data_IF_070177790910
#
_entry.id   IF_070177790910
#
_cell.length_a   1.000
_cell.length_b   1.000
_cell.length_c   1.000
_cell.angle_alpha   90.00
_cell.angle_beta   90.00
_cell.angle_gamma   90.00
#
_symmetry.space_group_name_H-M   'P 1'
#
loop_
_entity.id
_entity.type
_entity.pdbx_description
1 polymer ?
#
# COMPACT_ATOMS: atom_id res chain seq x y z
N UNK A 1 -6.23 9.62 -8.77
CA UNK A 1 -6.03 9.07 -9.78
C UNK A 1 -7.02 9.67 -10.80
N UNK A 2 -6.62 10.46 -11.66
CA UNK A 2 -7.52 10.36 -12.76
C UNK A 2 -7.74 9.13 -13.71
N UNK A 3 -8.26 9.14 -14.72
CA UNK A 3 -8.72 8.24 -15.96
C UNK A 3 -7.28 8.12 -16.66
N UNK A 4 -6.35 9.34 -16.77
CA UNK A 4 -4.90 8.85 -17.31
C UNK A 4 -3.96 8.34 -16.62
N UNK A 5 -3.98 8.88 -15.62
CA UNK A 5 -3.12 8.21 -14.39
C UNK A 5 -3.57 6.71 -14.17
N UNK A 6 -4.90 6.24 -13.92
CA UNK A 6 -5.30 5.11 -13.77
C UNK A 6 -4.67 4.26 -15.14
N UNK A 7 -4.91 4.87 -16.51
CA UNK A 7 -4.67 3.81 -17.79
C UNK A 7 -2.87 3.36 -18.04
N UNK A 8 -2.53 4.32 -17.38
CA UNK A 8 -1.10 4.68 -17.54
C UNK A 8 -0.20 3.84 -16.41
N UNK A 9 -1.15 3.67 -15.05
CA UNK A 9 -0.32 2.59 -13.83
C UNK A 9 -0.87 1.11 -14.67
N UNK A 10 -1.63 0.76 -15.23
CA UNK A 10 -2.48 -0.08 -15.58
C UNK A 10 -1.81 -0.50 -16.62
N UNK A 11 -1.27 0.15 -17.79
CA UNK A 11 -0.50 -0.30 -18.87
C UNK A 11 0.64 -0.36 -18.71
N UNK A 12 1.24 0.09 -17.79
CA UNK A 12 2.97 0.09 -17.26
C UNK A 12 3.45 -1.74 -17.11
N UNK A 13 4.53 -2.16 -17.97
CA UNK A 13 5.03 -3.05 -17.82
C UNK A 13 5.46 -3.79 -16.64
N UNK A 14 5.66 -2.66 -15.72
CA UNK A 14 6.29 -2.85 -14.67
C UNK A 14 5.30 -3.16 -13.12
N UNK A 15 3.86 -3.35 -14.03
CA UNK A 15 3.04 -3.51 -13.29
C UNK A 15 1.85 -4.61 -13.58
N UNK A 16 1.69 -5.63 -12.73
CA UNK A 16 1.02 -6.85 -12.81
C UNK A 16 -0.36 -6.29 -12.17
N UNK A 17 -1.46 -6.49 -12.90
CA UNK A 17 -2.54 -6.69 -12.57
C UNK A 17 -3.57 -8.19 -12.41
N UNK A 18 -4.16 -8.49 -11.38
CA UNK A 18 -4.97 -9.51 -11.26
C UNK A 18 -6.42 -9.22 -11.39
N UNK A 19 -7.40 -9.86 -12.04
CA UNK A 19 -9.06 -9.43 -11.44
C UNK A 19 -9.30 -10.85 -10.94
N UNK A 20 -10.05 -10.70 -10.78
CA UNK A 20 -11.57 -11.93 -10.36
C UNK A 20 -12.27 -11.30 -10.59
N UNK A 21 -13.41 -12.50 -11.32
CA UNK A 21 -14.31 -12.12 -12.52
C UNK A 21 -15.39 -13.30 -11.69
N UNK A 22 -16.64 -13.08 -11.19
CA UNK A 22 -17.42 -13.34 -11.24
C UNK A 22 -18.82 -13.00 -12.33
N UNK A 23 -18.62 -13.83 -12.94
CA UNK A 23 -19.64 -14.16 -14.41
C UNK A 23 -18.84 -12.88 -15.33
N UNK A 24 -19.68 -11.83 -15.75
CA UNK A 24 -18.91 -10.57 -16.37
C UNK A 24 -18.74 -9.35 -15.93
N UNK A 25 -18.65 -9.29 -14.34
CA UNK A 25 -18.76 -8.48 -13.57
C UNK A 25 -17.14 -8.88 -12.77
N UNK A 26 -16.07 -7.64 -12.75
CA UNK A 26 -14.75 -7.65 -11.74
C UNK A 26 -15.62 -7.46 -10.21
N UNK A 27 -15.06 -8.55 -9.66
CA UNK A 27 -15.67 -8.65 -8.13
C UNK A 27 -14.57 -8.34 -7.03
N UNK A 28 -13.03 -8.20 -7.58
CA UNK A 28 -11.89 -7.88 -6.87
C UNK A 28 -10.40 -7.66 -8.04
N UNK A 29 -9.90 -6.74 -7.15
CA UNK A 29 -8.77 -6.36 -8.54
C UNK A 29 -7.61 -6.06 -7.48
N UNK A 30 -6.33 -6.60 -8.22
CA UNK A 30 -4.72 -5.84 -7.22
C UNK A 30 -4.27 -5.74 -8.27
N UNK A 31 -2.84 -4.56 -7.78
CA UNK A 31 -2.41 -4.26 -8.50
C UNK A 31 -0.79 -4.18 -7.91
N UNK A 32 0.39 -4.95 -8.48
CA UNK A 32 1.60 -4.89 -7.74
C UNK A 32 2.43 -4.24 -8.98
N UNK A 33 2.92 -3.19 -8.31
CA UNK A 33 4.92 -2.91 -9.10
C UNK A 33 5.37 -3.48 -8.35
N UNK A 34 6.43 -4.02 -10.23
CA UNK A 34 7.53 -5.13 -10.16
C UNK A 34 8.82 -4.02 -9.81
N UNK A 35 8.12 -3.06 -10.12
CA UNK A 35 9.48 -1.36 -10.09
C UNK A 35 9.11 -0.57 -8.88
N UNK A 36 9.80 -0.57 -7.65
CA UNK A 36 10.08 0.06 -6.66
C UNK A 36 9.81 1.72 -7.07
N UNK A 37 11.47 1.72 -8.29
CA UNK A 37 11.37 2.68 -8.64
C UNK A 37 11.13 3.79 -9.63
N UNK A 38 9.96 2.92 -10.38
CA UNK A 38 9.10 3.57 -10.97
C UNK A 38 7.91 4.26 -10.33
N UNK A 39 8.09 4.18 -9.23
CA UNK A 39 6.77 4.31 -8.17
C UNK A 39 7.12 5.19 -7.52
N UNK A 40 6.73 6.61 -8.16
CA UNK A 40 7.03 7.76 -7.44
C UNK A 40 6.76 8.06 -5.55
N UNK A 41 6.07 7.76 -5.05
CA UNK A 41 5.38 8.11 -3.93
C UNK A 41 6.13 6.73 -2.90
N UNK A 42 7.07 5.63 -3.26
CA UNK A 42 8.14 5.43 -2.45
C UNK A 42 9.73 5.55 -2.39
N UNK A 43 10.15 5.56 -1.06
CA UNK A 43 11.35 6.61 -0.56
C UNK A 43 12.64 4.96 -0.93
N UNK A 44 13.04 5.00 -2.78
CA UNK A 44 14.18 4.52 -3.24
C UNK A 44 15.18 4.62 -2.10
N UNK A 45 15.64 5.86 -1.31
CA UNK A 45 16.58 5.75 -0.58
C UNK A 45 16.63 4.45 0.73
N UNK A 46 15.04 4.69 1.22
CA UNK A 46 15.35 3.79 1.91
C UNK A 46 15.27 1.93 1.60
N UNK A 47 15.11 1.76 0.56
CA UNK A 47 15.51 0.72 0.24
C UNK A 47 16.72 0.30 -0.48
N UNK A 48 17.05 0.83 -0.69
CA UNK A 48 18.47 1.13 -0.90
C UNK A 48 19.60 0.98 0.28
N UNK A 49 19.43 1.44 1.18
CA UNK A 49 19.89 1.69 2.62
C UNK A 49 19.33 0.32 3.40
N UNK A 50 18.39 0.00 3.29
CA UNK A 50 17.75 -1.57 4.15
C UNK A 50 17.70 -2.42 3.65
N UNK A 51 17.67 -2.79 2.19
CA UNK A 51 18.03 -3.94 1.48
C UNK A 51 18.64 -3.80 0.09
N UNK A 52 19.64 -3.79 0.14
CA UNK A 52 20.44 -3.26 -0.72
C UNK A 52 20.80 -4.23 -2.07
N UNK A 53 20.88 -5.44 -1.58
CA UNK A 53 21.10 -6.83 -2.61
C UNK A 53 19.56 -6.44 -3.04
N UNK A 54 18.96 -7.09 -2.53
CA UNK A 54 17.35 -6.62 -3.39
C UNK A 54 16.64 -5.75 -4.15
N UNK A 55 17.26 -4.60 -3.23
CA UNK A 55 17.07 -3.32 -4.34
C UNK A 55 17.77 -3.45 -5.60
N UNK A 56 19.07 -3.48 -5.80
CA UNK A 56 19.91 -3.92 -6.43
C UNK A 56 19.65 -4.83 -8.01
N UNK A 57 18.59 -5.79 -7.56
CA UNK A 57 18.62 -7.14 -8.18
C UNK A 57 17.17 -6.83 -8.97
N UNK A 58 16.34 -5.99 -8.45
CA UNK A 58 15.03 -5.28 -8.39
C UNK A 58 13.79 -6.21 -7.80
N UNK A 59 14.53 -6.94 -6.87
CA UNK A 59 13.13 -7.50 -6.35
C UNK A 59 12.23 -6.91 -5.17
N UNK A 60 12.61 -5.54 -5.23
CA UNK A 60 11.62 -4.90 -4.10
C UNK A 60 9.77 -4.34 -4.72
N UNK A 61 9.02 -5.14 -4.43
CA UNK A 61 7.76 -4.94 -5.08
C UNK A 61 6.65 -4.53 -4.33
N UNK A 62 5.99 -3.99 -4.48
CA UNK A 62 5.06 -3.26 -3.68
C UNK A 62 3.21 -3.50 -4.42
N UNK A 63 2.60 -3.75 -3.24
CA UNK A 63 1.13 -3.83 -3.81
C UNK A 63 0.64 -2.11 -3.40
N UNK A 64 0.46 -1.79 -4.69
CA UNK A 64 -0.43 -0.34 -4.76
C UNK A 64 -1.85 -0.62 -4.06
N UNK A 65 -2.36 -1.23 -4.86
CA UNK A 65 -3.72 -1.37 -4.03
C UNK A 65 -4.43 -2.91 -4.43
N UNK A 66 -5.14 -3.23 -3.31
CA UNK A 66 -6.07 -4.48 -2.84
C UNK A 66 -7.43 -3.69 -3.00
N UNK A 67 -8.63 -3.63 -4.36
CA UNK A 67 -9.72 -3.67 -4.10
C UNK A 67 -10.87 -4.63 -4.41
N UNK A 68 -12.00 -4.57 -3.62
CA UNK A 68 -12.93 -5.70 -3.69
C UNK A 68 -14.47 -5.56 -3.59
N UNK A 69 -15.14 -5.39 -4.39
CA UNK A 69 -17.07 -5.52 -4.47
C UNK A 69 -17.35 -5.96 -2.89
N UNK A 70 -17.91 -4.62 -2.13
CA UNK A 70 -18.42 -5.00 -1.03
C UNK A 70 -19.19 -6.00 -1.18
N UNK A 71 -20.07 -6.29 -2.20
CA UNK A 71 -21.67 -7.48 -2.44
C UNK A 71 -20.38 -8.85 -2.82
N UNK A 72 -19.58 -8.66 -3.73
CA UNK A 72 -19.08 -10.26 -3.62
C UNK A 72 -19.17 -11.20 -2.79
N UNK A 73 -18.75 -11.94 -2.84
CA UNK A 73 -18.62 -13.12 -1.71
C UNK A 73 -16.73 -13.00 -1.36
N UNK A 74 -17.19 -12.07 -0.39
CA UNK A 74 -15.56 -11.44 0.04
C UNK A 74 -14.38 -12.27 0.43
N UNK A 75 -15.17 -13.68 0.95
CA UNK A 75 -14.06 -14.84 1.51
C UNK A 75 -13.30 -15.66 -0.19
N UNK A 76 -14.68 -16.17 -0.95
CA UNK A 76 -13.98 -16.25 -2.50
C UNK A 76 -12.85 -16.11 -3.18
N UNK A 77 -13.32 -14.79 -3.54
CA UNK A 77 -12.69 -13.78 -4.20
C UNK A 77 -11.45 -13.17 -4.03
N UNK A 78 -11.20 -12.80 -2.66
CA UNK A 78 -10.03 -12.47 -1.95
C UNK A 78 -8.98 -13.63 -1.82
N UNK A 79 -9.52 -14.70 -1.24
CA UNK A 79 -8.55 -15.69 -1.48
C UNK A 79 -7.59 -16.02 -2.64
N UNK A 80 -8.43 -16.59 -4.15
CA UNK A 80 -7.98 -16.48 -5.36
C UNK A 80 -7.63 -15.23 -5.83
N UNK A 81 -7.33 -14.05 -5.39
CA UNK A 81 -6.99 -13.07 -5.68
C UNK A 81 -5.68 -12.94 -5.46
N UNK A 82 -5.73 -13.15 -3.95
CA UNK A 82 -4.06 -13.60 -3.22
C UNK A 82 -3.23 -14.40 -3.52
N UNK A 83 -4.13 -15.45 -3.65
CA UNK A 83 -3.44 -16.72 -3.98
C UNK A 83 -2.89 -16.82 -5.12
N UNK A 84 -2.94 -15.88 -6.66
CA UNK A 84 -2.53 -15.86 -7.60
C UNK A 84 -1.36 -14.91 -7.61
N UNK A 85 -1.77 -13.54 -7.18
CA UNK A 85 -0.70 -12.37 -6.98
C UNK A 85 0.70 -12.96 -6.24
N UNK A 86 0.32 -13.27 -4.93
CA UNK A 86 1.70 -14.02 -4.04
C UNK A 86 2.34 -15.13 -4.66
N UNK A 87 1.38 -15.68 -5.60
CA UNK A 87 2.11 -17.26 -6.39
C UNK A 87 3.31 -16.52 -7.29
N UNK A 88 3.01 -15.47 -7.76
CA UNK A 88 3.81 -14.48 -8.72
C UNK A 88 5.47 -14.13 -8.09
N UNK A 89 4.88 -13.40 -6.61
CA UNK A 89 5.69 -12.66 -5.93
C UNK A 89 6.65 -14.17 -5.34
N UNK A 90 5.92 -14.98 -4.83
CA UNK A 90 6.89 -15.83 -4.30
C UNK A 90 7.81 -16.87 -5.75
N UNK A 91 7.45 -16.96 -6.56
CA UNK A 91 8.40 -17.39 -7.61
C UNK A 91 9.58 -16.77 -7.97
N UNK A 92 9.36 -15.23 -8.22
CA UNK A 92 10.02 -14.08 -8.36
C UNK A 92 10.97 -13.87 -7.19
N UNK A 93 11.08 -14.52 -6.09
CA UNK A 93 11.63 -14.23 -4.67
C UNK A 93 11.79 -12.87 -4.17
N UNK A 94 10.32 -12.04 -4.61
CA UNK A 94 10.47 -10.68 -4.29
C UNK A 94 10.22 -9.98 -2.69
N UNK A 95 10.60 -9.02 -2.30
CA UNK A 95 10.49 -8.54 -0.89
C UNK A 95 9.18 -7.59 -1.56
N UNK A 96 8.13 -8.40 -1.17
CA UNK A 96 6.41 -7.95 -1.65
C UNK A 96 6.52 -6.81 -0.36
N UNK A 97 6.60 -5.63 -0.58
CA UNK A 97 6.31 -4.42 0.26
C UNK A 97 4.83 -3.83 0.33
N UNK A 98 4.36 -3.71 1.09
CA UNK A 98 2.59 -3.01 1.57
C UNK A 98 2.57 -1.84 2.67
N UNK A 99 1.68 -1.01 2.73
CA UNK A 99 1.20 -0.67 3.83
C UNK A 99 -0.15 -0.82 3.84
N UNK A 100 -0.12 -0.62 5.33
CA UNK A 100 -1.76 -0.89 6.33
C UNK A 100 -1.73 0.24 6.99
N UNK A 101 -2.44 1.28 6.97
CA UNK A 101 -3.33 2.21 8.47
C UNK A 101 -3.29 1.32 9.54
N UNK A 102 -3.03 2.20 10.66
CA UNK A 102 -2.70 1.50 11.96
C UNK A 102 -4.18 0.85 12.14
N UNK A 103 -5.13 1.65 11.94
CA UNK A 103 -6.73 1.25 12.28
C UNK A 103 -6.70 -0.55 12.06
N UNK A 104 -6.24 -0.93 10.99
CA UNK A 104 -6.33 -2.26 10.36
C UNK A 104 -4.92 -3.11 10.55
N UNK A 105 -4.43 -2.53 11.86
CA UNK A 105 -3.47 -3.15 12.28
C UNK A 105 -3.01 -2.53 13.55
N UNK A 106 -3.72 -2.92 14.83
CA UNK A 106 -4.16 -2.28 15.89
C UNK A 106 -3.11 -2.19 16.79
N UNK A 107 -2.23 -3.90 16.51
CA UNK A 107 -1.51 -4.54 17.43
C UNK A 107 -0.15 -5.57 16.30
N UNK A 108 0.87 -5.55 17.09
CA UNK A 108 1.74 -6.87 16.59
C UNK A 108 1.55 -7.80 16.15
N UNK A 109 0.13 -8.68 16.32
CA UNK A 109 -0.38 -9.47 15.66
C UNK A 109 -1.87 -9.52 15.76
N UNK A 110 -2.53 -10.46 14.38
CA UNK A 110 -3.83 -10.30 13.73
C UNK A 110 -3.64 -9.37 12.78
N UNK A 111 -4.80 -8.54 12.83
CA UNK A 111 -5.05 -7.78 12.03
C UNK A 111 -4.36 -8.05 10.19
N UNK A 112 -4.31 -6.75 9.32
CA UNK A 112 -5.11 -7.18 7.80
C UNK A 112 -3.18 -7.70 7.39
N UNK A 113 -2.29 -7.21 7.70
CA UNK A 113 -0.85 -8.59 7.64
C UNK A 113 -1.09 -9.46 8.29
N UNK A 114 -1.24 -9.71 9.28
CA UNK A 114 -1.31 -11.53 9.67
C UNK A 114 -1.72 -12.35 8.39
N UNK A 115 -3.28 -11.52 8.30
CA UNK A 115 -4.05 -12.29 7.50
C UNK A 115 -2.97 -12.15 6.08
N UNK A 116 -2.60 -11.50 5.25
CA UNK A 116 -1.98 -11.19 3.98
C UNK A 116 -0.80 -12.40 4.21
N UNK A 117 -0.05 -12.93 5.18
CA UNK A 117 0.83 -13.20 5.66
C UNK A 117 0.26 -14.62 5.88
N UNK A 118 -0.29 -15.23 6.39
CA UNK A 118 -1.06 -16.66 6.23
C UNK A 118 -1.24 -16.78 5.14
N UNK A 119 -1.43 -16.21 4.49
CA UNK A 119 -2.54 -16.10 2.98
C UNK A 119 -1.15 -16.65 2.04
N UNK A 120 0.49 -15.57 2.19
CA UNK A 120 1.48 -15.81 1.38
C UNK A 120 2.50 -17.12 2.14
N UNK A 121 2.01 -17.77 3.29
CA UNK A 121 2.93 -19.39 3.35
C UNK A 121 1.84 -20.59 3.21
N UNK A 122 0.91 -19.84 2.17
CA UNK A 122 0.28 -21.09 1.58
C UNK A 122 1.13 -21.39 0.16
N UNK A 123 1.66 -20.38 -0.22
CA UNK A 123 2.27 -20.43 -1.12
C UNK A 123 4.18 -20.50 -1.48
N UNK A 124 4.61 -19.94 -0.42
CA UNK A 124 5.91 -20.20 -0.65
C UNK A 124 6.18 -20.01 0.90
N UNK A 125 7.82 -20.23 1.50
CA UNK A 125 8.35 -20.06 3.00
C UNK A 125 8.66 -18.41 2.52
N UNK A 126 8.08 -17.82 3.94
CA UNK A 126 8.23 -16.39 4.16
C UNK A 126 8.18 -15.91 5.20
N UNK A 127 8.68 -15.15 5.56
CA UNK A 127 8.65 -13.64 6.81
C UNK A 127 8.05 -13.01 6.34
N UNK A 128 7.07 -12.53 7.35
CA UNK A 128 6.92 -11.00 7.64
C UNK A 128 7.40 -9.80 8.44
N UNK A 129 7.89 -9.65 7.70
CA UNK A 129 8.81 -7.94 8.31
C UNK A 129 7.96 -6.78 7.90
N UNK A 130 8.30 -6.55 9.83
CA UNK A 130 7.60 -5.08 10.31
C UNK A 130 8.60 -3.77 9.91
N UNK A 131 8.39 -2.91 8.99
CA UNK A 131 9.52 -2.04 8.31
C UNK A 131 9.22 -0.70 9.05
N UNK A 132 7.81 -0.09 9.05
CA UNK A 132 7.11 1.18 9.93
C UNK A 132 5.88 1.04 10.16
N UNK A 133 5.47 2.05 10.95
CA UNK A 133 4.13 1.96 11.30
C UNK A 133 3.49 3.35 10.76
N UNK A 134 2.10 3.66 9.50
CA UNK A 134 1.54 4.42 8.73
C UNK A 134 0.50 5.12 10.32
N UNK A 135 0.61 6.56 10.08
CA UNK A 135 -0.34 7.14 11.07
C UNK A 135 -1.41 8.24 9.68
N UNK A 136 -2.38 8.53 9.71
CA UNK A 136 -3.23 9.06 9.36
C UNK A 136 -3.65 10.60 9.75
N UNK A 137 -3.39 11.44 10.19
CA UNK A 137 -3.73 12.89 10.58
C UNK A 137 -4.50 13.62 9.68
N UNK A 138 -5.55 14.26 10.20
CA UNK A 138 -6.09 15.47 9.40
C UNK A 138 -5.91 16.79 10.42
N UNK A 139 -5.78 17.91 9.52
CA UNK A 139 -6.14 19.62 9.49
C UNK A 139 -7.43 19.69 9.37
N UNK A 140 -8.27 20.27 10.29
CA UNK A 140 -9.50 20.45 10.27
C UNK A 140 -9.64 22.10 9.99
N UNK A 141 -9.52 23.01 9.27
CA UNK A 141 -9.42 24.38 9.07
C UNK A 141 -10.73 25.24 9.21
N UNK A 142 -12.29 24.23 8.80
CA UNK A 142 -13.59 24.48 8.96
C UNK A 142 -14.02 25.26 10.35
N UNK A 143 -13.33 24.92 11.64
CA UNK A 143 -13.79 25.25 12.74
C UNK A 143 -12.71 27.03 13.24
N UNK A 144 -12.05 27.41 12.59
CA UNK A 144 -11.67 29.23 12.22
C UNK A 144 -12.95 29.70 13.04
N UNK A 145 -13.07 29.66 14.15
CA UNK A 145 -13.74 30.90 14.52
C UNK A 145 -13.83 32.17 13.72
N UNK A 146 -14.37 33.20 13.68
CA UNK A 146 -13.89 34.62 12.90
C UNK A 146 -13.26 35.09 14.18
N UNK A 147 -12.94 34.85 15.19
CA UNK A 147 -12.22 35.27 16.80
C UNK A 147 -10.70 34.83 16.69
N UNK A 148 -10.10 33.79 15.76
CA UNK A 148 -9.17 32.90 15.87
C UNK A 148 -8.17 34.12 14.81
N UNK A 149 -9.18 34.32 13.70
CA UNK A 149 -8.01 34.87 12.67
C UNK A 149 -7.56 36.32 13.11
N UNK A 150 -8.32 36.88 13.82
CA UNK A 150 -7.08 38.26 14.21
C UNK A 150 -6.10 37.83 15.65
N UNK A 151 -6.21 36.44 16.23
CA UNK A 151 -4.87 36.38 16.61
C UNK A 151 -3.72 35.93 16.03
N UNK A 152 -3.63 35.07 15.08
CA UNK A 152 -2.82 34.60 14.12
C UNK A 152 -1.91 36.12 13.69
N UNK A 153 -2.57 36.69 13.72
CA UNK A 153 -2.12 38.30 12.51
C UNK A 153 -1.23 39.18 13.21
N UNK A 154 -0.82 38.63 14.84
CA UNK A 154 0.00 39.39 15.40
C UNK A 154 1.46 38.24 14.72
N UNK A 155 2.14 39.47 14.04
CA UNK A 155 3.88 38.95 13.88
C UNK A 155 4.90 38.18 14.80
N UNK A 156 4.84 38.35 16.05
CA UNK A 156 5.79 38.55 17.52
C UNK A 156 6.05 36.72 18.14
N UNK A 157 5.05 35.49 17.32
CA UNK A 157 5.18 34.23 18.09
C UNK A 157 6.30 33.51 17.32
N UNK A 158 6.08 33.65 15.89
CA UNK A 158 6.18 32.22 14.79
C UNK A 158 8.24 32.09 15.00
N UNK A 159 8.88 33.14 16.19
CA UNK A 159 10.26 33.34 15.59
C UNK A 159 10.89 32.53 17.02
N UNK A 160 10.08 32.27 17.82
CA UNK A 160 10.88 31.77 19.31
C UNK A 160 10.95 30.44 19.54
N UNK A 161 10.52 29.09 18.96
CA UNK A 161 10.94 27.92 18.85
C UNK A 161 11.10 27.28 17.54
N UNK A 162 12.16 28.01 17.09
CA UNK A 162 12.72 27.07 15.81
C UNK A 162 14.36 26.86 16.40
#
# INVERSE_FOLDING_TARGET
>A
LDQDEFNEQISRDSNRVWVVWSDSSPVAMTLVSTDVRATRWLSEIYFEKHFPDRYRAGQVHYIVWVVVDPTADAHGANVMLARQALTAEARDGALLVFDIPEVHQPAAKGGAAELLFRMAKLVGDVELLALSTQRYFALDFANLSATDVDRLSSPDELVKNA
#
